data_IF_982052766975
#
_entry.id   IF_982052766975
#
_cell.length_a   1.000
_cell.length_b   1.000
_cell.length_c   1.000
_cell.angle_alpha   90.00
_cell.angle_beta   90.00
_cell.angle_gamma   90.00
#
_symmetry.space_group_name_H-M   'P 1'
#
loop_
_entity.id
_entity.type
_entity.pdbx_description
1 polymer ?
#
# COMPACT_ATOMS: atom_id res chain seq x y z
N UNK A 1 -12.73 -21.13 17.60
CA UNK A 1 -13.86 -19.87 16.98
C UNK A 1 -13.92 -20.38 15.66
N UNK A 2 -15.54 -20.33 15.37
CA UNK A 2 -16.12 -20.89 13.77
C UNK A 2 -14.95 -20.44 12.61
N UNK A 3 -14.24 -19.30 12.46
CA UNK A 3 -13.44 -19.03 11.91
C UNK A 3 -12.06 -19.68 11.22
N UNK A 4 -11.65 -20.21 12.49
CA UNK A 4 -10.37 -21.07 13.13
C UNK A 4 -10.59 -22.79 12.71
N UNK A 5 -11.83 -22.70 12.69
CA UNK A 5 -12.08 -23.86 12.44
C UNK A 5 -12.28 -24.12 10.88
N UNK A 6 -13.17 -23.87 10.54
CA UNK A 6 -12.87 -23.28 8.85
C UNK A 6 -11.09 -22.87 8.26
N UNK A 7 -10.83 -22.37 8.66
CA UNK A 7 -8.90 -22.03 8.50
C UNK A 7 -8.47 -23.36 8.50
N UNK A 8 -8.35 -24.41 9.61
CA UNK A 8 -7.92 -25.64 10.01
C UNK A 8 -8.54 -26.71 8.31
N UNK A 9 -9.96 -25.97 8.06
CA UNK A 9 -10.21 -27.20 6.84
C UNK A 9 -9.28 -26.92 5.83
N UNK A 10 -9.50 -25.69 5.58
CA UNK A 10 -9.56 -25.04 4.20
C UNK A 10 -7.62 -25.58 4.56
N UNK A 11 -6.74 -25.01 5.45
CA UNK A 11 -5.26 -25.46 5.36
C UNK A 11 -5.26 -27.37 5.09
N UNK A 12 -5.98 -27.55 5.84
CA UNK A 12 -6.45 -29.69 5.84
C UNK A 12 -6.58 -30.27 4.46
N UNK A 13 -7.63 -29.00 3.41
CA UNK A 13 -8.12 -29.73 2.52
C UNK A 13 -6.98 -30.46 1.47
N UNK A 14 -7.10 -31.79 1.28
CA UNK A 14 -6.52 -32.79 0.14
C UNK A 14 -7.00 -32.52 -1.19
N UNK A 15 -6.16 -32.77 -1.79
CA UNK A 15 -6.82 -32.77 -3.22
C UNK A 15 -6.92 -34.13 -4.18
N UNK A 16 -7.18 -34.35 -5.11
CA UNK A 16 -7.22 -35.92 -5.87
C UNK A 16 -6.24 -36.38 -5.68
N UNK A 17 -4.94 -36.12 -5.85
CA UNK A 17 -3.09 -36.42 -5.92
C UNK A 17 -3.27 -36.96 -4.03
N UNK A 18 -3.95 -36.75 -3.57
CA UNK A 18 -3.39 -37.16 -1.77
C UNK A 18 -2.44 -35.95 -1.35
N UNK A 19 -2.40 -35.00 -1.85
CA UNK A 19 -1.62 -34.06 -1.42
C UNK A 19 -2.68 -32.74 -0.76
N UNK A 20 -1.69 -32.05 0.02
CA UNK A 20 -2.64 -30.14 0.06
C UNK A 20 -2.72 -29.77 -0.93
N UNK A 21 -4.15 -29.30 -0.90
CA UNK A 21 -4.59 -29.15 -2.74
C UNK A 21 -4.21 -27.53 -2.36
N UNK A 22 -4.07 -26.77 -1.25
CA UNK A 22 -3.45 -25.38 -1.68
C UNK A 22 -2.13 -24.89 -1.22
N UNK A 23 -1.18 -24.79 -1.93
CA UNK A 23 0.38 -24.33 -1.91
C UNK A 23 0.33 -23.18 -1.31
N UNK A 24 -0.27 -22.44 -1.02
CA UNK A 24 -0.40 -21.29 -0.18
C UNK A 24 -1.59 -21.15 0.23
N UNK A 25 -1.84 -20.85 1.50
CA UNK A 25 -2.82 -19.93 2.08
C UNK A 25 -2.49 -18.92 2.77
N UNK A 26 -3.83 -17.89 2.70
CA UNK A 26 -4.01 -16.42 3.30
C UNK A 26 -4.73 -16.33 4.32
N UNK A 27 -4.35 -15.94 5.04
CA UNK A 27 -5.60 -15.51 6.13
C UNK A 27 -5.03 -13.67 6.70
N UNK A 28 -6.48 -13.38 6.08
CA UNK A 28 -6.23 -11.73 6.53
C UNK A 28 -7.43 -11.52 7.92
N UNK A 29 -7.14 -11.62 8.73
CA UNK A 29 -7.60 -10.91 9.94
C UNK A 29 -7.69 -10.03 10.94
N UNK A 30 -8.54 -9.25 11.16
CA UNK A 30 -8.31 -8.27 12.44
C UNK A 30 -7.49 -8.21 13.14
N UNK A 31 -6.91 -7.49 14.22
CA UNK A 31 -6.35 -7.67 15.89
C UNK A 31 -6.82 -8.12 16.37
N UNK A 32 -6.77 -9.38 17.13
CA UNK A 32 -6.65 -10.29 18.19
C UNK A 32 -8.23 -10.91 17.79
N UNK A 33 -7.90 -11.28 16.95
CA UNK A 33 -8.87 -12.17 16.10
C UNK A 33 -8.26 -14.20 16.59
N UNK A 34 -7.30 -14.57 17.17
CA UNK A 34 -6.69 -15.66 17.27
C UNK A 34 -5.68 -15.70 16.79
N UNK A 35 -4.93 -15.64 15.72
CA UNK A 35 -4.22 -15.50 14.85
C UNK A 35 -2.95 -17.05 15.70
N UNK A 36 -3.23 -16.53 16.58
CA UNK A 36 -1.49 -17.45 17.52
C UNK A 36 -2.18 -19.18 17.38
N UNK A 37 -3.45 -18.90 17.72
CA UNK A 37 -3.84 -20.28 17.93
C UNK A 37 -3.92 -21.35 16.52
N UNK A 38 -3.95 -20.58 15.09
CA UNK A 38 -4.25 -21.09 14.42
C UNK A 38 -2.89 -21.21 13.57
N UNK A 39 -1.89 -20.37 14.24
CA UNK A 39 -0.40 -20.84 13.71
C UNK A 39 -0.22 -22.03 14.42
N UNK A 40 -0.13 -21.88 15.48
CA UNK A 40 0.31 -23.56 16.66
C UNK A 40 -0.17 -24.43 16.49
N UNK A 41 -1.75 -24.61 15.98
CA UNK A 41 -2.32 -26.01 15.87
C UNK A 41 -1.80 -26.10 14.24
N UNK A 42 -1.50 -25.62 13.31
CA UNK A 42 -1.20 -25.89 12.10
C UNK A 42 0.47 -26.31 11.86
N UNK A 43 1.31 -25.31 12.90
CA UNK A 43 2.49 -26.17 12.50
C UNK A 43 2.50 -27.33 13.19
N UNK A 44 2.15 -27.50 14.67
CA UNK A 44 2.00 -28.72 15.46
C UNK A 44 1.28 -30.04 14.47
N UNK A 45 0.15 -29.75 14.09
CA UNK A 45 -0.50 -30.52 13.07
C UNK A 45 0.32 -31.57 11.80
N UNK A 46 1.31 -30.09 11.20
CA UNK A 46 2.02 -30.73 10.40
C UNK A 46 2.92 -31.58 10.71
N UNK A 47 3.72 -31.72 12.00
CA UNK A 47 4.49 -32.96 12.67
C UNK A 47 3.96 -33.95 12.90
N UNK A 48 2.49 -34.27 12.33
CA UNK A 48 1.93 -35.43 12.73
C UNK A 48 1.65 -35.98 10.89
N UNK A 49 1.56 -35.23 10.33
CA UNK A 49 1.28 -35.79 9.18
C UNK A 49 2.34 -36.49 8.33
N UNK A 50 3.42 -37.03 8.81
CA UNK A 50 4.24 -37.53 8.48
C UNK A 50 5.91 -37.81 8.70
N UNK A 51 6.39 -38.98 8.59
CA UNK A 51 8.15 -38.88 8.58
C UNK A 51 8.91 -37.71 9.10
N UNK A 52 9.48 -37.67 9.26
CA UNK A 52 10.71 -36.14 9.09
C UNK A 52 10.20 -34.85 8.35
N UNK A 53 8.88 -34.62 9.32
CA UNK A 53 8.55 -32.88 8.68
C UNK A 53 9.47 -32.00 8.89
N UNK A 54 9.29 -31.03 8.27
CA UNK A 54 10.32 -29.68 8.48
C UNK A 54 9.13 -28.50 8.65
N UNK A 55 8.80 -27.85 9.21
CA UNK A 55 7.83 -26.97 10.00
C UNK A 55 8.92 -25.57 10.46
N UNK A 56 8.41 -24.93 9.76
CA UNK A 56 9.65 -23.14 9.62
C UNK A 56 8.56 -22.22 10.31
N UNK A 57 8.68 -21.05 11.36
CA UNK A 57 7.96 -19.99 11.51
C UNK A 57 8.91 -18.97 10.89
N UNK A 58 8.54 -17.93 10.96
CA UNK A 58 8.85 -16.47 10.45
C UNK A 58 8.07 -15.43 11.57
N UNK A 59 8.48 -14.25 11.48
CA UNK A 59 7.96 -12.87 12.05
C UNK A 59 8.62 -11.90 11.30
N UNK A 60 7.94 -10.68 11.82
CA UNK A 60 8.79 -9.37 11.46
C UNK A 60 9.99 -9.60 11.59
N UNK A 61 10.78 -9.62 12.51
CA UNK A 61 12.22 -9.93 12.91
C UNK A 61 12.58 -11.52 13.27
N UNK A 62 14.27 -12.05 13.05
CA UNK A 62 13.94 -13.45 14.20
C UNK A 62 14.00 -13.47 15.42
N UNK A 63 14.08 -12.30 16.16
CA UNK A 63 14.16 -12.17 17.40
C UNK A 63 12.44 -12.46 17.87
N UNK A 64 11.55 -11.97 16.60
CA UNK A 64 10.47 -12.08 17.14
C UNK A 64 9.36 -13.73 16.54
N UNK A 65 10.24 -13.74 15.52
CA UNK A 65 10.01 -15.10 15.35
C UNK A 65 10.33 -16.40 16.67
N UNK A 66 11.36 -16.16 17.08
CA UNK A 66 11.80 -16.63 19.00
C UNK A 66 10.80 -16.16 19.87
N UNK A 67 10.47 -15.57 19.70
CA UNK A 67 10.09 -15.29 20.98
C UNK A 67 8.54 -15.79 20.65
N UNK A 68 7.53 -15.44 19.55
CA UNK A 68 6.48 -16.46 19.22
C UNK A 68 6.67 -18.09 19.45
N UNK A 69 7.46 -18.12 18.83
CA UNK A 69 8.07 -20.24 19.02
C UNK A 69 7.99 -20.78 20.04
N UNK A 70 8.65 -19.50 20.81
CA UNK A 70 9.02 -19.91 22.79
C UNK A 70 7.56 -20.20 23.14
N UNK A 71 6.75 -18.85 23.11
CA UNK A 71 5.69 -18.84 23.51
C UNK A 71 4.23 -19.94 23.39
N UNK A 72 4.54 -20.88 22.01
CA UNK A 72 4.04 -21.88 21.37
C UNK A 72 4.56 -23.31 21.98
N UNK A 73 5.72 -23.33 22.50
CA UNK A 73 6.14 -24.21 22.83
C UNK A 73 6.19 -24.34 24.26
N UNK A 74 5.77 -22.75 25.39
CA UNK A 74 5.12 -23.15 26.37
C UNK A 74 3.70 -23.88 26.54
N UNK A 75 3.15 -23.48 25.58
CA UNK A 75 1.40 -24.09 25.79
C UNK A 75 1.87 -25.82 25.66
N UNK A 76 2.53 -26.02 24.62
CA UNK A 76 2.77 -27.56 24.37
C UNK A 76 3.78 -28.22 26.02
N UNK A 77 4.68 -27.33 26.50
CA UNK A 77 4.93 -28.19 27.58
C UNK A 77 3.74 -28.10 28.70
N UNK A 78 2.87 -27.50 28.47
CA UNK A 78 1.91 -27.34 29.87
C UNK A 78 1.32 -28.50 30.20
N UNK A 79 1.21 -29.19 31.42
CA UNK A 79 0.19 -30.14 31.88
C UNK A 79 -0.81 -30.29 31.01
N UNK A 80 -1.58 -29.15 30.60
CA UNK A 80 -2.60 -29.02 30.04
C UNK A 80 -3.02 -29.58 28.93
N UNK A 81 -1.86 -29.78 28.02
CA UNK A 81 -1.76 -30.24 26.75
C UNK A 81 -1.12 -31.75 26.92
N UNK A 82 -1.86 -32.77 25.89
CA UNK A 82 -2.18 -33.75 26.36
C UNK A 82 -0.95 -34.78 25.94
N UNK A 83 -0.59 -34.28 24.78
CA UNK A 83 0.45 -34.54 23.65
C UNK A 83 2.13 -34.47 24.23
N UNK A 84 1.99 -33.85 25.36
CA UNK A 84 3.22 -33.16 25.43
C UNK A 84 4.38 -34.16 26.05
N UNK A 85 4.64 -35.28 26.12
CA UNK A 85 5.51 -36.38 26.14
C UNK A 85 5.43 -36.93 25.22
N UNK A 86 5.33 -36.56 23.67
CA UNK A 86 5.67 -36.79 22.58
C UNK A 86 6.35 -35.91 21.97
N UNK A 87 7.31 -34.61 22.70
CA UNK A 87 7.68 -33.57 22.19
C UNK A 87 9.01 -33.70 23.03
N UNK A 88 10.31 -33.37 22.64
CA UNK A 88 11.51 -33.03 22.75
C UNK A 88 11.64 -32.03 22.72
N UNK A 89 12.05 -30.92 23.61
CA UNK A 89 12.65 -29.07 23.06
C UNK A 89 13.74 -28.85 23.07
N UNK A 90 14.29 -27.82 21.88
CA UNK A 90 16.06 -27.78 22.39
C UNK A 90 15.25 -25.70 22.49
N UNK A 91 15.73 -25.53 23.39
CA UNK A 91 15.92 -23.84 23.75
C UNK A 91 16.68 -22.78 23.26
N UNK A 92 17.26 -23.30 23.27
CA UNK A 92 19.07 -22.84 22.73
C UNK A 92 18.94 -21.86 21.55
N UNK A 93 19.67 -20.49 21.92
CA UNK A 93 19.74 -19.53 20.94
C UNK A 93 20.41 -19.75 19.52
N UNK A 94 19.82 -20.19 18.29
CA UNK A 94 20.51 -21.16 17.05
C UNK A 94 20.20 -22.05 16.95
N UNK A 95 19.42 -22.97 17.79
CA UNK A 95 19.23 -23.99 17.92
C UNK A 95 17.80 -24.34 18.28
N UNK A 96 17.14 -23.59 18.26
CA UNK A 96 15.95 -23.65 18.48
C UNK A 96 14.94 -24.68 17.67
N UNK A 97 14.22 -26.18 18.33
CA UNK A 97 13.40 -27.25 18.01
C UNK A 97 12.84 -27.46 18.74
N UNK A 98 11.22 -27.93 18.73
CA UNK A 98 10.32 -28.66 18.51
C UNK A 98 10.01 -29.71 17.96
N UNK A 99 10.58 -31.60 18.53
CA UNK A 99 10.88 -32.17 17.92
C UNK A 99 9.91 -33.52 18.53
N UNK A 100 8.96 -33.90 17.22
CA UNK A 100 8.25 -35.07 17.65
C UNK A 100 8.72 -36.30 17.40
N UNK A 101 9.84 -37.31 18.72
CA UNK A 101 10.82 -37.89 18.38
C UNK A 101 10.73 -38.90 17.43
N UNK A 102 8.85 -39.45 18.23
CA UNK A 102 8.78 -40.89 17.38
C UNK A 102 8.44 -40.81 15.95
N UNK A 103 8.64 -39.60 14.79
CA UNK A 103 8.56 -39.07 13.86
C UNK A 103 9.55 -38.46 13.07
N UNK A 104 10.52 -38.13 13.99
CA UNK A 104 12.11 -37.08 13.60
C UNK A 104 11.05 -35.98 13.13
N UNK A 105 10.09 -35.34 13.31
CA UNK A 105 9.65 -34.29 12.76
C UNK A 105 9.66 -33.11 13.37
N UNK A 106 10.38 -31.86 13.14
CA UNK A 106 10.93 -30.77 13.68
C UNK A 106 10.37 -29.36 13.45
N UNK A 107 9.87 -28.60 14.39
CA UNK A 107 9.22 -26.79 14.18
C UNK A 107 10.48 -26.49 14.87
N UNK A 108 10.69 -25.23 13.93
CA UNK A 108 11.99 -23.97 14.69
C UNK A 108 11.30 -23.06 14.03
N UNK A 109 11.73 -21.78 14.18
CA UNK A 109 11.55 -20.54 14.24
C UNK A 109 12.88 -20.01 13.54
N UNK A 110 12.68 -19.07 12.35
CA UNK A 110 14.09 -18.51 11.68
C UNK A 110 13.63 -17.37 11.06
N UNK A 111 14.95 -16.06 10.76
CA UNK A 111 14.69 -14.80 10.87
C UNK A 111 14.07 -14.95 9.32
N UNK A 112 14.10 -13.73 8.32
CA UNK A 112 13.06 -13.77 7.28
C UNK A 112 14.33 -12.97 6.41
N UNK A 113 15.35 -14.02 6.54
CA UNK A 113 16.42 -13.13 5.77
C UNK A 113 16.93 -14.38 4.64
N UNK A 114 17.52 -13.60 3.20
CA UNK A 114 17.71 -14.87 2.30
C UNK A 114 18.31 -16.08 2.62
N UNK A 115 19.09 -15.73 3.80
CA UNK A 115 19.79 -17.71 3.47
C UNK A 115 19.52 -17.86 4.44
N UNK A 116 18.52 -17.55 5.30
CA UNK A 116 18.06 -18.48 6.41
C UNK A 116 18.05 -19.62 7.05
N UNK A 117 17.14 -20.04 5.50
CA UNK A 117 16.66 -21.30 5.22
C UNK A 117 18.06 -22.17 4.08
N UNK A 118 19.04 -21.72 4.24
CA UNK A 118 19.94 -21.96 2.64
C UNK A 118 20.29 -23.66 3.42
N UNK A 119 20.03 -24.93 2.58
CA UNK A 119 20.19 -26.02 2.96
C UNK A 119 19.46 -26.98 3.45
N UNK A 120 18.08 -26.06 4.18
CA UNK A 120 17.33 -26.84 4.61
C UNK A 120 15.82 -27.39 3.75
N UNK A 121 15.12 -28.03 4.54
CA UNK A 121 13.92 -28.87 3.64
C UNK A 121 12.39 -27.91 4.24
N UNK A 122 11.98 -27.92 3.51
CA UNK A 122 10.02 -27.48 4.58
C UNK A 122 9.11 -28.08 3.87
N UNK A 123 8.39 -28.89 5.07
CA UNK A 123 6.67 -29.00 4.32
C UNK A 123 5.71 -28.29 4.91
N UNK A 124 6.07 -27.27 5.92
CA UNK A 124 5.13 -25.90 6.08
C UNK A 124 5.91 -24.84 6.60
N UNK A 125 5.90 -23.55 5.79
CA UNK A 125 6.15 -22.69 6.65
C UNK A 125 5.29 -21.34 6.90
N UNK A 126 5.56 -21.10 7.78
CA UNK A 126 4.47 -19.87 8.50
C UNK A 126 4.69 -18.58 8.76
N UNK A 127 4.38 -17.81 8.01
CA UNK A 127 4.41 -16.36 8.22
C UNK A 127 3.54 -15.63 8.78
N UNK A 128 4.45 -14.93 10.07
CA UNK A 128 2.95 -14.06 10.82
C UNK A 128 3.48 -12.50 10.12
N UNK A 129 2.26 -11.58 10.41
CA UNK A 129 2.10 -10.53 10.29
C UNK A 129 2.96 -9.93 9.02
N UNK A 130 2.76 -10.68 8.11
CA UNK A 130 3.16 -10.34 6.62
C UNK A 130 3.26 -8.71 6.19
N UNK A 131 1.85 -8.21 6.54
CA UNK A 131 1.64 -6.72 6.28
C UNK A 131 3.29 -5.84 6.33
N UNK A 132 4.24 -6.36 7.14
CA UNK A 132 5.21 -5.13 7.92
C UNK A 132 6.24 -5.74 6.42
N UNK A 133 6.58 -6.62 5.52
CA UNK A 133 7.42 -6.59 5.31
C UNK A 133 7.49 -5.65 3.64
N UNK A 134 8.20 -5.14 3.06
CA UNK A 134 8.26 -4.29 2.27
C UNK A 134 8.50 -5.42 0.70
N UNK A 135 8.34 -5.01 -0.39
CA UNK A 135 8.53 -5.80 -1.60
C UNK A 135 9.81 -6.60 -1.39
N UNK A 136 11.11 -5.54 -1.11
CA UNK A 136 12.48 -6.62 -1.01
C UNK A 136 12.56 -7.39 0.35
N UNK A 137 12.50 -7.24 0.84
CA UNK A 137 12.02 -8.37 2.60
C UNK A 137 11.30 -9.39 2.02
N UNK A 138 10.51 -8.96 1.26
CA UNK A 138 9.40 -9.97 0.75
C UNK A 138 10.04 -11.02 -0.13
N UNK A 139 10.58 -10.47 -0.95
CA UNK A 139 11.33 -10.94 -2.17
C UNK A 139 12.83 -12.00 -1.41
N UNK A 140 13.35 -11.85 -0.69
CA UNK A 140 13.89 -12.49 0.24
C UNK A 140 13.97 -13.39 0.79
N UNK A 141 12.90 -13.25 1.47
CA UNK A 141 11.83 -13.94 2.50
C UNK A 141 11.36 -15.45 1.50
N UNK A 142 10.84 -14.99 0.74
CA UNK A 142 10.13 -16.10 -0.47
C UNK A 142 11.17 -16.53 -1.50
N UNK A 143 12.75 -15.84 -1.61
CA UNK A 143 13.74 -16.92 -2.27
C UNK A 143 14.26 -17.57 -1.43
N UNK A 144 14.73 -17.52 0.19
CA UNK A 144 14.57 -18.56 1.41
C UNK A 144 13.84 -19.77 0.97
N UNK A 145 12.51 -19.12 1.28
CA UNK A 145 11.57 -20.45 1.64
C UNK A 145 10.91 -21.26 0.17
N UNK A 146 10.93 -20.80 -1.14
CA UNK A 146 10.24 -21.72 -2.40
C UNK A 146 11.54 -22.54 -2.78
N UNK A 147 12.31 -22.45 -2.87
CA UNK A 147 13.63 -23.25 -2.91
C UNK A 147 13.63 -24.98 -2.12
N UNK A 148 13.10 -24.36 -0.82
CA UNK A 148 13.02 -25.90 0.43
C UNK A 148 12.08 -26.84 -0.32
N UNK A 149 11.16 -26.01 -0.21
CA UNK A 149 9.75 -27.01 -0.83
C UNK A 149 9.71 -27.39 -2.07
N UNK A 150 10.59 -27.48 -3.03
CA UNK A 150 10.83 -27.68 -4.55
C UNK A 150 10.71 -29.24 -4.13
N UNK A 151 11.70 -30.10 -3.04
CA UNK A 151 11.59 -31.74 -3.46
C UNK A 151 10.32 -32.20 -1.99
N UNK A 152 9.86 -31.52 -1.55
CA UNK A 152 8.40 -31.60 -0.88
C UNK A 152 7.30 -31.19 -1.10
N UNK A 153 6.72 -32.81 -1.78
CA UNK A 153 5.13 -32.83 -2.63
C UNK A 153 4.56 -32.40 -1.09
N UNK A 154 3.57 -31.46 -1.50
CA UNK A 154 2.31 -31.03 -0.59
C UNK A 154 2.92 -30.19 0.41
N UNK A 155 4.17 -29.32 0.46
CA UNK A 155 4.49 -28.31 0.78
C UNK A 155 3.64 -27.26 1.04
N UNK A 156 3.85 -26.25 1.75
CA UNK A 156 2.65 -25.03 2.16
C UNK A 156 3.58 -24.04 2.44
N UNK A 157 3.09 -22.92 2.06
CA UNK A 157 3.46 -21.98 2.98
C UNK A 157 2.03 -20.96 3.45
N UNK A 158 1.40 -20.72 4.75
CA UNK A 158 0.61 -19.88 5.16
C UNK A 158 1.36 -18.60 5.73
N UNK A 159 0.01 -17.81 5.17
CA UNK A 159 0.23 -16.51 5.43
C UNK A 159 -0.72 -16.19 6.53
N UNK A 160 -0.17 -15.41 7.72
CA UNK A 160 -1.28 -14.51 8.42
C UNK A 160 -0.93 -12.75 8.92
N UNK A 161 -1.91 -12.42 8.40
CA UNK A 161 -1.43 -10.59 8.37
C UNK A 161 -3.48 -10.39 8.83
N UNK A 162 -3.02 -9.38 9.61
CA UNK A 162 -3.87 -8.05 9.00
C UNK A 162 -3.41 -7.37 8.36
N UNK A 163 -4.19 -6.46 7.61
CA UNK A 163 -3.91 -6.19 5.62
C UNK A 163 -2.76 -4.92 5.66
N UNK A 164 -3.14 -4.14 7.02
CA UNK A 164 -2.08 -3.59 7.26
C UNK A 164 -1.89 -1.95 6.54
N UNK A 165 -0.52 -1.15 5.88
CA UNK A 165 -0.83 0.47 5.78
C UNK A 165 -0.97 -0.06 3.91
N UNK A 166 -0.66 1.20 3.10
CA UNK A 166 -0.68 1.30 1.69
C UNK A 166 0.42 0.80 1.45
N UNK A 167 1.67 1.01 2.16
CA UNK A 167 2.92 -0.02 2.09
C UNK A 167 3.36 -0.86 1.75
N UNK A 168 1.83 -1.90 2.44
CA UNK A 168 2.09 -3.10 2.35
C UNK A 168 2.29 -3.94 1.09
N UNK A 169 2.65 -3.00 -0.04
CA UNK A 169 2.30 -3.52 -0.93
C UNK A 169 2.86 -5.05 -1.35
N UNK A 170 3.24 -5.41 -1.35
CA UNK A 170 3.89 -7.23 -1.16
C UNK A 170 2.20 -8.23 -0.66
N UNK A 171 1.86 -7.84 0.50
CA UNK A 171 1.10 -8.68 1.09
C UNK A 171 -0.58 -8.00 0.38
N UNK A 172 -0.45 -6.86 0.04
CA UNK A 172 -2.07 -6.58 -0.93
C UNK A 172 -2.01 -7.23 -1.96
N UNK A 173 -0.75 -7.34 -2.91
CA UNK A 173 -0.73 -8.15 -4.09
C UNK A 173 -1.02 -9.61 -4.14
N UNK A 174 -0.79 -10.25 -2.85
CA UNK A 174 -0.68 -11.66 -2.55
C UNK A 174 -2.41 -12.14 -2.70
N UNK A 175 -3.13 -10.48 -1.76
CA UNK A 175 -4.46 -11.01 -1.50
C UNK A 175 -5.34 -10.79 -3.35
N UNK A 176 -4.90 -9.70 -3.34
CA UNK A 176 -5.53 -9.48 -5.33
C UNK A 176 -5.30 -10.53 -5.73
N UNK A 177 -4.30 -11.35 -5.91
CA UNK A 177 -3.62 -12.59 -6.90
C UNK A 177 -4.50 -13.83 -5.99
N UNK A 178 -4.96 -13.58 -4.99
CA UNK A 178 -6.01 -15.16 -4.30
C UNK A 178 -6.96 -14.74 -4.39
N UNK A 179 -7.59 -13.55 -5.28
CA UNK A 179 -8.68 -13.45 -5.41
C UNK A 179 -8.91 -13.14 -7.12
N UNK A 180 -8.25 -13.46 -7.88
CA UNK A 180 -8.32 -13.90 -9.28
C UNK A 180 -9.03 -15.35 -9.82
N UNK A 181 -9.79 -15.65 -9.86
CA UNK A 181 -10.78 -16.80 -10.77
C UNK A 181 -9.02 -17.49 -11.27
N UNK A 182 -9.24 -18.74 -10.98
CA UNK A 182 -8.40 -20.11 -10.90
C UNK A 182 -7.31 -19.80 -10.18
N UNK A 183 -7.27 -19.09 -9.43
CA UNK A 183 -5.81 -18.76 -8.65
C UNK A 183 -5.45 -20.54 -7.83
N UNK A 184 -4.84 -20.77 -7.08
CA UNK A 184 -3.88 -21.92 -6.60
C UNK A 184 -3.86 -21.34 -4.81
N UNK A 185 -4.43 -19.87 -4.55
CA UNK A 185 -3.94 -19.48 -2.97
C UNK A 185 -5.65 -19.47 -2.57
N UNK A 186 -5.31 -20.17 -1.51
CA UNK A 186 -6.79 -20.02 -0.59
C UNK A 186 -6.66 -18.32 -0.01
N UNK A 187 -7.66 -18.13 -0.06
CA UNK A 187 -8.02 -16.97 1.22
C UNK A 187 -9.09 -16.95 1.93
N UNK A 188 -8.62 -16.65 3.05
CA UNK A 188 -9.98 -15.64 3.85
C UNK A 188 -9.48 -14.71 4.30
N UNK A 189 -10.60 -13.58 4.08
CA UNK A 189 -10.48 -12.47 4.10
C UNK A 189 -11.79 -11.68 5.26
N UNK A 190 -11.45 -11.76 6.46
CA UNK A 190 -12.32 -10.98 7.46
C UNK A 190 -12.18 -9.49 7.61
N UNK A 191 -12.79 -8.63 6.95
CA UNK A 191 -12.86 -7.24 7.18
C UNK A 191 -13.58 -6.85 6.61
N UNK A 192 -13.64 -5.28 7.03
CA UNK A 192 -15.25 -4.23 6.90
C UNK A 192 -15.17 -4.19 5.24
N UNK A 193 -15.88 -3.46 4.40
CA UNK A 193 -15.72 -3.51 3.01
C UNK A 193 -15.14 -2.01 2.55
N UNK A 194 -14.72 -1.90 1.56
CA UNK A 194 -14.12 -0.30 1.52
C UNK A 194 -15.36 1.20 1.18
N UNK A 195 -16.62 0.89 1.75
CA UNK A 195 -17.48 1.45 1.52
C UNK A 195 -18.47 1.76 3.24
N UNK A 196 -18.00 0.57 3.86
CA UNK A 196 -18.49 0.46 4.81
C UNK A 196 -18.11 1.91 6.02
N UNK A 197 -18.56 2.36 6.89
CA UNK A 197 -18.12 3.66 7.49
C UNK A 197 -17.23 2.63 8.85
N UNK A 198 -15.90 2.81 9.15
CA UNK A 198 -14.79 2.63 10.00
C UNK A 198 -14.89 3.01 11.35
N UNK A 199 -15.91 3.64 11.76
CA UNK A 199 -16.35 4.25 12.82
C UNK A 199 -17.25 3.73 13.38
N UNK A 200 -18.23 3.23 13.04
CA UNK A 200 -19.39 1.99 13.00
C UNK A 200 -18.86 0.94 13.87
N UNK A 201 -19.34 0.77 15.20
CA UNK A 201 -18.94 -0.15 15.67
C UNK A 201 -19.52 -1.62 15.67
N UNK A 202 -20.81 -1.62 15.08
CA UNK A 202 -21.89 -2.79 14.98
C UNK A 202 -21.01 -3.50 13.25
N UNK A 203 -21.02 -2.71 12.44
CA UNK A 203 -19.79 -2.99 10.89
C UNK A 203 -18.89 -3.84 11.63
N UNK A 204 -18.42 -2.77 12.27
CA UNK A 204 -16.60 -3.67 12.66
C UNK A 204 -17.18 -4.86 13.91
N UNK A 205 -17.86 -5.39 14.75
CA UNK A 205 -19.10 -6.27 15.37
C UNK A 205 -18.90 -7.51 14.13
N UNK A 206 -19.56 -6.76 13.25
CA UNK A 206 -20.66 -7.72 12.73
C UNK A 206 -19.24 -8.69 11.39
N UNK A 207 -18.31 -8.49 10.85
CA UNK A 207 -17.09 -8.43 10.25
C UNK A 207 -15.59 -8.88 11.24
N UNK A 208 -16.16 -8.75 12.18
CA UNK A 208 -14.81 -9.42 13.37
C UNK A 208 -14.77 -10.40 14.04
N UNK A 209 -14.28 -11.60 13.05
CA UNK A 209 -14.29 -12.98 13.49
C UNK A 209 -14.42 -13.88 14.90
N UNK A 210 -13.39 -12.89 15.64
CA UNK A 210 -14.04 -13.50 17.49
C UNK A 210 -14.71 -12.50 18.07
N UNK A 211 -15.64 -11.50 17.39
CA UNK A 211 -17.02 -10.71 18.22
C UNK A 211 -18.04 -11.94 18.62
N UNK A 212 -18.19 -11.80 19.83
CA UNK A 212 -18.91 -12.46 21.03
C UNK A 212 -17.98 -13.76 21.69
N UNK A 213 -17.23 -13.85 21.14
CA UNK A 213 -15.96 -15.03 21.53
C UNK A 213 -14.87 -14.02 22.82
N UNK A 214 -13.96 -13.77 22.29
CA UNK A 214 -13.04 -12.90 22.91
C UNK A 214 -12.55 -11.73 22.74
N UNK A 215 -14.06 -10.55 21.92
CA UNK A 215 -13.67 -9.20 21.08
C UNK A 215 -15.12 -8.73 21.67
N UNK A 216 -15.55 -7.38 22.95
CA UNK A 216 -16.49 -7.34 23.26
C UNK A 216 -17.10 -5.80 22.28
N UNK A 217 -18.34 -5.28 22.08
CA UNK A 217 -18.68 -4.34 21.91
C UNK A 217 -17.68 -3.38 23.02
N UNK A 218 -17.44 -3.53 24.23
CA UNK A 218 -17.08 -2.60 25.66
C UNK A 218 -15.69 -2.91 24.93
N UNK A 219 -15.39 -3.66 24.59
CA UNK A 219 -13.64 -3.72 23.96
C UNK A 219 -13.61 -2.98 23.19
N UNK A 220 -14.40 -2.66 22.10
CA UNK A 220 -14.66 -2.08 20.71
C UNK A 220 -14.76 0.00 20.95
N UNK A 221 -15.45 -0.30 21.94
CA UNK A 221 -15.57 0.68 21.93
C UNK A 221 -14.40 1.66 22.83
N UNK A 222 -13.79 1.19 24.10
CA UNK A 222 -12.60 1.38 24.27
C UNK A 222 -11.67 1.49 23.51
N UNK A 223 -11.33 0.97 22.26
CA UNK A 223 -10.47 0.56 21.35
C UNK A 223 -10.68 1.70 20.13
N UNK A 224 -12.17 2.47 19.81
CA UNK A 224 -12.37 3.16 19.19
C UNK A 224 -12.09 4.98 19.96
N UNK A 225 -12.28 4.73 21.23
CA UNK A 225 -12.03 6.33 21.86
C UNK A 225 -10.42 6.54 22.02
N UNK A 226 -9.62 5.31 22.15
CA UNK A 226 -8.26 5.47 22.10
C UNK A 226 -7.26 5.49 21.50
N UNK A 227 -8.28 4.98 19.92
CA UNK A 227 -7.11 5.01 18.61
C UNK A 227 -7.69 5.88 17.47
N UNK A 228 -7.05 6.86 16.72
CA UNK A 228 -7.08 7.39 16.03
C UNK A 228 -8.28 6.34 14.99
N UNK A 229 -9.14 6.95 14.15
CA UNK A 229 -10.29 6.38 13.49
C UNK A 229 -9.59 5.86 12.22
N UNK A 230 -8.29 5.86 11.63
CA UNK A 230 -7.58 5.03 10.52
C UNK A 230 -7.19 3.94 11.49
N UNK A 231 -6.36 4.36 12.63
CA UNK A 231 -5.79 2.95 13.10
C UNK A 231 -6.92 1.66 13.75
N UNK A 232 -7.80 2.33 13.90
CA UNK A 232 -9.13 1.58 14.57
C UNK A 232 -9.71 1.14 13.63
N UNK A 233 -9.89 1.79 12.37
CA UNK A 233 -10.38 0.70 10.95
C UNK A 233 -9.43 -0.33 10.54
N UNK A 234 -8.41 -0.07 10.75
CA UNK A 234 -7.22 -0.95 10.29
C UNK A 234 -7.00 -2.50 11.67
N UNK A 235 -6.97 -1.70 12.74
CA UNK A 235 -6.84 -2.94 13.42
C UNK A 235 -8.17 -3.71 13.81
N UNK A 236 -9.45 -3.35 13.77
CA UNK A 236 -10.30 -3.63 14.28
C UNK A 236 -11.13 -4.11 13.22
N UNK A 237 -11.10 -2.86 11.76
CA UNK A 237 -11.74 -3.87 10.73
C UNK A 237 -11.26 -4.43 9.72
N UNK A 238 -9.76 -4.66 9.79
CA UNK A 238 -9.09 -4.96 9.04
C UNK A 238 -8.79 -4.32 7.33
N UNK A 239 -9.42 -2.88 7.69
CA UNK A 239 -9.07 -2.38 6.16
C UNK A 239 -8.03 -1.80 6.08
N UNK A 240 -7.64 -2.11 4.93
CA UNK A 240 -6.08 -0.88 4.26
C UNK A 240 -6.56 -0.13 4.65
N UNK A 241 -5.70 0.70 5.70
CA UNK A 241 -5.38 2.08 5.79
C UNK A 241 -4.23 2.61 4.71
N UNK A 242 -5.34 3.67 4.04
CA UNK A 242 -4.10 4.42 3.03
C UNK A 242 -3.06 5.04 3.94
N UNK A 243 -1.87 5.83 2.90
CA UNK A 243 -0.72 5.61 3.21
C UNK A 243 -1.31 6.92 4.42
N UNK A 244 -0.59 6.60 5.62
CA UNK A 244 -0.42 7.55 7.08
C UNK A 244 -1.45 8.59 7.12
N UNK A 245 -2.26 9.09 7.23
CA UNK A 245 -3.20 10.07 7.03
C UNK A 245 -3.22 10.49 5.30
N UNK A 246 -4.47 10.11 4.33
CA UNK A 246 -4.64 10.44 3.50
C UNK A 246 -4.36 11.85 3.53
N UNK A 247 -2.88 12.39 2.67
CA UNK A 247 -2.93 13.85 2.71
C UNK A 247 -3.80 14.92 2.54
N UNK A 248 -4.18 14.31 1.01
CA UNK A 248 -6.35 15.11 0.79
C UNK A 248 -7.13 13.88 1.21
N UNK A 249 -7.76 14.42 2.05
CA UNK A 249 -9.08 13.68 1.98
C UNK A 249 -9.65 13.00 0.88
N UNK A 250 -10.21 11.74 0.73
CA UNK A 250 -10.88 10.91 -0.01
C UNK A 250 -11.99 11.98 0.00
N UNK A 251 -12.82 12.21 0.99
CA UNK A 251 -14.25 12.84 0.38
C UNK A 251 -13.81 13.99 -0.34
N UNK A 252 -13.12 15.45 -0.07
CA UNK A 252 -12.34 16.30 -0.23
C UNK A 252 -12.00 16.18 -2.13
N UNK A 253 -11.29 15.02 -2.30
CA UNK A 253 -10.72 14.66 -3.71
C UNK A 253 -11.94 14.87 -4.41
N UNK A 254 -12.98 13.42 -3.73
CA UNK A 254 -13.91 13.85 -4.66
C UNK A 254 -14.85 14.54 -4.95
N UNK A 255 -15.05 15.35 -4.18
CA UNK A 255 -16.10 16.77 -4.09
C UNK A 255 -15.03 17.25 -5.49
N UNK A 256 -13.95 17.38 -5.73
CA UNK A 256 -13.49 18.30 -7.18
C UNK A 256 -13.43 17.21 -8.42
N UNK A 257 -14.25 15.95 -8.24
CA UNK A 257 -14.54 15.55 -9.87
C UNK A 257 -15.98 16.21 -10.41
N UNK A 258 -14.98 15.95 -11.91
CA UNK A 258 -16.44 16.35 -12.77
C UNK A 258 -15.91 16.11 -14.33
N UNK A 259 -17.37 15.61 -15.26
CA UNK A 259 -17.30 14.82 -16.30
C UNK A 259 -16.75 16.06 -17.60
N UNK A 260 -17.16 17.23 -16.92
CA UNK A 260 -17.13 18.43 -17.89
C UNK A 260 -15.70 18.85 -18.51
N UNK A 261 -15.33 19.32 -19.43
CA UNK A 261 -13.91 19.32 -20.22
C UNK A 261 -13.64 20.90 -19.70
N UNK A 262 -12.41 21.08 -20.29
CA UNK A 262 -11.66 22.56 -20.06
C UNK A 262 -12.59 23.35 -21.89
N UNK A 263 -13.54 24.60 -21.32
CA UNK A 263 -13.94 25.12 -22.79
C UNK A 263 -13.05 25.66 -23.63
N UNK A 264 -13.37 25.45 -24.72
CA UNK A 264 -12.65 26.18 -25.89
C UNK A 264 -11.95 27.30 -25.97
N UNK A 265 -12.72 28.26 -25.16
CA UNK A 265 -12.78 29.79 -25.49
C UNK A 265 -12.13 30.10 -23.87
N UNK A 266 -11.63 28.91 -22.97
CA UNK A 266 -10.76 28.94 -22.40
C UNK A 266 -9.16 29.53 -22.25
N UNK A 267 -8.56 30.14 -21.39
CA UNK A 267 -7.23 30.55 -21.71
C UNK A 267 -6.42 28.93 -21.37
N UNK A 268 -5.65 28.46 -21.42
CA UNK A 268 -5.03 27.21 -21.62
C UNK A 268 -3.77 27.37 -20.86
N UNK A 269 -3.15 26.69 -19.48
CA UNK A 269 -1.63 26.28 -19.17
C UNK A 269 -1.57 25.37 -19.68
N UNK A 270 -0.23 24.92 -19.71
CA UNK A 270 0.38 23.30 -19.43
C UNK A 270 1.28 23.33 -18.51
N UNK A 271 1.18 22.09 -17.80
CA UNK A 271 2.69 21.74 -17.43
C UNK A 271 2.74 20.32 -17.37
N UNK A 272 4.11 19.72 -16.97
CA UNK A 272 4.52 18.28 -17.00
C UNK A 272 5.43 18.45 -15.80
N UNK A 273 5.29 17.43 -15.67
CA UNK A 273 6.04 16.36 -14.62
C UNK A 273 6.81 15.04 -14.82
N UNK A 274 8.13 14.57 -14.34
CA UNK A 274 8.50 13.27 -14.86
C UNK A 274 8.64 12.73 -13.42
N UNK A 275 8.36 11.44 -13.32
CA UNK A 275 8.13 10.61 -11.87
C UNK A 275 9.80 10.69 -11.31
N UNK A 276 9.42 10.60 -10.20
CA UNK A 276 11.36 10.25 -9.15
C UNK A 276 12.37 9.25 -10.21
N UNK A 277 11.45 8.18 -10.52
CA UNK A 277 12.22 7.09 -11.10
C UNK A 277 12.77 6.88 -12.60
N UNK A 278 11.45 8.33 -12.77
CA UNK A 278 11.96 8.94 -14.49
C UNK A 278 11.18 7.98 -15.50
N UNK A 279 10.36 6.91 -14.90
CA UNK A 279 9.79 5.98 -15.40
C UNK A 279 8.90 6.06 -16.28
N UNK A 280 8.07 7.70 -16.14
CA UNK A 280 6.78 8.07 -16.57
C UNK A 280 7.34 9.64 -16.89
N UNK A 281 6.25 10.20 -17.69
CA UNK A 281 6.19 11.47 -17.95
C UNK A 281 4.57 12.21 -17.75
N UNK A 282 3.75 12.95 -17.16
CA UNK A 282 2.67 13.18 -16.98
C UNK A 282 2.59 14.61 -17.68
N UNK A 283 1.66 15.14 -18.92
CA UNK A 283 1.33 16.06 -19.36
C UNK A 283 -0.12 16.53 -18.99
N UNK A 284 0.05 18.23 -18.13
CA UNK A 284 -1.70 18.01 -17.87
C UNK A 284 -2.14 19.68 -18.21
N UNK A 285 -2.94 19.87 -18.66
CA UNK A 285 -3.90 21.75 -19.09
C UNK A 285 -4.54 21.78 -18.08
N UNK A 286 -4.44 23.25 -17.77
CA UNK A 286 -5.40 23.89 -16.86
C UNK A 286 -5.42 25.02 -17.46
N UNK A 287 -7.41 25.21 -17.47
CA UNK A 287 -8.39 26.14 -17.78
C UNK A 287 -9.78 26.52 -16.44
N UNK A 288 -10.30 27.73 -17.27
CA UNK A 288 -10.91 27.71 -15.91
C UNK A 288 -12.79 27.18 -16.90
N UNK A 289 -13.41 26.83 -15.78
CA UNK A 289 -15.06 26.14 -15.66
C UNK A 289 -15.74 27.37 -14.83
N UNK A 290 -16.72 27.74 -15.40
CA UNK A 290 -17.66 28.47 -14.45
C UNK A 290 -16.87 29.20 -13.27
N UNK A 291 -15.78 30.01 -14.01
CA UNK A 291 -15.15 30.92 -12.59
C UNK A 291 -13.82 29.72 -11.49
N UNK A 292 -13.73 28.79 -12.04
CA UNK A 292 -13.37 27.86 -11.18
C UNK A 292 -12.29 27.36 -12.02
N UNK A 293 -10.57 26.97 -11.99
CA UNK A 293 -9.39 26.35 -12.07
C UNK A 293 -10.36 24.04 -12.52
N UNK A 294 -10.04 24.00 -13.43
CA UNK A 294 -10.14 22.76 -14.15
C UNK A 294 -9.00 22.13 -15.02
N UNK A 295 -8.64 21.39 -14.61
CA UNK A 295 -7.48 20.29 -14.83
C UNK A 295 -7.69 19.10 -15.60
N UNK A 296 -7.39 18.83 -16.38
CA UNK A 296 -7.04 17.43 -17.51
C UNK A 296 -5.99 17.34 -17.90
N UNK A 297 -6.02 15.49 -17.67
CA UNK A 297 -4.47 14.98 -18.22
C UNK A 297 -4.69 14.99 -19.95
N UNK A 298 -3.68 15.36 -20.41
CA UNK A 298 -3.55 15.83 -21.61
C UNK A 298 -3.00 14.51 -22.37
N UNK A 299 -1.94 14.07 -21.73
CA UNK A 299 -0.91 12.57 -22.33
C UNK A 299 -0.27 12.29 -20.69
N UNK A 300 -0.08 11.00 -21.11
CA UNK A 300 1.01 10.26 -20.09
C UNK A 300 0.95 9.04 -20.51
N UNK A 301 2.85 9.14 -20.86
CA UNK A 301 3.84 7.64 -21.34
C UNK A 301 4.85 7.36 -20.40
N UNK A 302 4.97 5.78 -20.94
CA UNK A 302 6.70 6.16 -20.18
C UNK A 302 7.56 6.53 -20.92
N UNK A 303 8.47 7.02 -20.11
CA UNK A 303 9.93 7.40 -20.37
C UNK A 303 9.57 9.11 -20.43
N UNK A 304 10.80 9.85 -21.00
CA UNK A 304 10.84 11.46 -21.11
C UNK A 304 10.89 11.65 -22.41
N UNK A 305 11.33 11.22 -23.15
CA UNK A 305 11.93 11.76 -24.83
C UNK A 305 11.20 12.64 -25.45
N UNK A 306 9.97 11.93 -25.27
CA UNK A 306 8.60 12.19 -25.95
C UNK A 306 7.67 13.48 -25.43
N UNK A 307 8.15 13.75 -24.35
CA UNK A 307 7.29 14.89 -23.78
C UNK A 307 7.63 16.65 -24.31
N UNK A 308 9.43 16.83 -24.32
CA UNK A 308 9.23 18.18 -25.33
C UNK A 308 8.87 18.16 -26.51
N UNK A 309 8.82 17.37 -27.13
CA UNK A 309 7.99 17.86 -28.14
C UNK A 309 6.91 17.88 -28.40
N UNK A 310 6.41 16.65 -27.50
CA UNK A 310 4.44 17.15 -27.26
C UNK A 310 4.13 18.12 -26.88
N UNK A 311 4.91 19.12 -25.35
CA UNK A 311 4.55 20.14 -25.51
C UNK A 311 4.44 21.48 -26.34
N UNK A 312 5.90 21.55 -26.83
CA UNK A 312 6.05 21.98 -28.04
C UNK A 312 4.70 21.95 -29.29
N UNK A 313 4.50 21.21 -29.42
CA UNK A 313 2.85 20.80 -30.37
C UNK A 313 1.98 21.23 -29.61
N UNK A 314 1.40 21.02 -28.59
CA UNK A 314 0.70 21.93 -27.58
C UNK A 314 0.74 23.03 -27.74
N UNK A 315 1.28 23.56 -27.24
CA UNK A 315 1.45 25.54 -26.70
C UNK A 315 1.35 26.45 -28.18
N UNK A 316 2.30 25.26 -29.24
CA UNK A 316 1.84 26.25 -30.66
C UNK A 316 0.12 25.91 -31.01
N UNK A 317 -0.16 24.55 -30.70
CA UNK A 317 -1.89 24.62 -31.50
C UNK A 317 -2.78 25.27 -30.42
N UNK A 318 -2.46 25.23 -29.24
CA UNK A 318 -3.55 26.49 -28.22
C UNK A 318 -3.02 27.73 -28.07
N UNK A 319 -1.78 28.21 -28.81
CA UNK A 319 -1.48 30.06 -28.44
C UNK A 319 -1.34 29.94 -27.36
N UNK A 320 -0.79 29.07 -26.33
CA UNK A 320 -0.93 28.95 -24.87
C UNK A 320 0.86 29.79 -24.05
N UNK A 321 1.27 30.33 -23.55
CA UNK A 321 2.48 30.32 -23.18
C UNK A 321 3.45 29.17 -22.73
N UNK A 322 4.68 29.63 -22.80
CA UNK A 322 5.66 28.12 -22.33
C UNK A 322 5.06 27.43 -21.27
N UNK A 323 5.12 25.83 -21.12
CA UNK A 323 4.54 25.35 -20.00
C UNK A 323 5.48 25.65 -18.77
N UNK A 324 4.51 24.81 -17.55
CA UNK A 324 5.29 24.85 -16.10
C UNK A 324 5.68 24.05 -15.74
N UNK A 325 6.83 24.00 -16.02
CA UNK A 325 7.69 22.62 -15.28
C UNK A 325 8.83 22.27 -14.24
N UNK A 326 8.39 21.91 -13.35
CA UNK A 326 9.86 22.14 -12.10
C UNK A 326 11.46 22.02 -12.14
N UNK A 327 12.37 23.19 -12.68
CA UNK A 327 13.44 23.13 -12.74
C UNK A 327 14.27 22.33 -12.12
N UNK A 328 14.03 21.98 -10.88
CA UNK A 328 14.53 20.77 -9.79
C UNK A 328 14.21 19.64 -9.57
N UNK A 329 15.29 18.53 -9.90
CA UNK A 329 14.81 17.44 -9.71
C UNK A 329 14.53 16.43 -11.48
N UNK A 330 13.57 15.72 -11.03
CA UNK A 330 13.65 14.32 -12.50
C UNK A 330 13.22 15.41 -14.06
N UNK A 331 12.19 16.46 -13.37
CA UNK A 331 12.03 16.95 -14.55
C UNK A 331 13.16 18.24 -14.87
N UNK A 332 14.30 18.63 -14.49
CA UNK A 332 15.09 19.45 -15.34
C UNK A 332 15.81 19.27 -16.40
N UNK A 333 15.96 18.02 -16.74
CA UNK A 333 15.98 18.13 -18.22
C UNK A 333 14.86 18.23 -19.44
N UNK A 334 14.13 18.50 -18.64
CA UNK A 334 12.71 18.56 -19.82
C UNK A 334 12.90 20.29 -19.87
N UNK A 335 12.97 21.20 -18.77
CA UNK A 335 13.43 22.50 -19.15
C UNK A 335 14.19 22.63 -20.69
N UNK A 336 15.24 22.51 -20.26
CA UNK A 336 16.71 21.94 -21.02
C UNK A 336 16.32 21.78 -22.49
N UNK A 337 15.63 20.93 -22.22
CA UNK A 337 14.69 20.80 -23.98
C UNK A 337 14.03 21.49 -24.60
N UNK A 338 13.09 21.90 -23.75
CA UNK A 338 12.21 23.09 -24.00
C UNK A 338 12.59 24.82 -24.45
N UNK A 339 13.88 25.03 -23.95
CA UNK A 339 14.64 25.89 -23.73
C UNK A 339 15.02 25.72 -25.33
N UNK A 340 15.87 24.39 -25.81
CA UNK A 340 16.05 24.12 -26.59
C UNK A 340 15.20 24.96 -28.09
N UNK A 341 13.92 24.03 -27.75
CA UNK A 341 12.85 24.27 -28.84
C UNK A 341 12.40 26.04 -28.39
N UNK A 342 13.27 26.89 -28.13
CA UNK A 342 12.71 28.47 -27.82
C UNK A 342 11.89 28.77 -27.44
N UNK A 343 11.48 27.74 -26.08
CA UNK A 343 10.22 28.33 -25.13
C UNK A 343 11.06 29.30 -24.20
N UNK A 344 10.67 29.90 -23.55
CA UNK A 344 10.65 30.98 -22.80
C UNK A 344 10.35 31.06 -21.38
N UNK A 345 11.10 29.66 -20.38
CA UNK A 345 10.41 29.17 -19.36
C UNK A 345 10.28 29.86 -17.99
N UNK A 346 9.34 29.37 -17.40
CA UNK A 346 8.82 30.21 -16.39
C UNK A 346 9.68 30.22 -15.68
N UNK A 347 10.57 31.11 -14.65
CA UNK A 347 11.23 31.34 -13.71
C UNK A 347 10.73 29.94 -12.33
N UNK A 348 10.62 29.61 -12.15
CA UNK A 348 10.16 28.34 -10.99
C UNK A 348 11.64 28.53 -10.07
N UNK A 349 11.27 28.45 -8.29
CA UNK A 349 11.63 28.38 -7.19
C UNK A 349 11.16 27.81 -6.25
N UNK A 350 12.04 27.44 -5.64
CA UNK A 350 11.65 26.37 -4.13
C UNK A 350 10.14 27.21 -4.05
N UNK A 351 10.27 28.15 -3.23
CA UNK A 351 8.84 29.02 -2.66
C UNK A 351 7.59 29.04 -3.92
N UNK A 352 8.05 29.31 -4.91
CA UNK A 352 6.43 28.68 -5.97
C UNK A 352 6.38 27.39 -5.49
N UNK A 353 7.14 26.53 -5.39
CA UNK A 353 6.69 25.17 -5.62
C UNK A 353 6.11 24.90 -4.33
N UNK A 354 6.61 25.58 -3.38
CA UNK A 354 6.14 25.12 -1.48
C UNK A 354 4.13 26.49 -1.50
N UNK A 355 4.43 27.26 -2.35
CA UNK A 355 3.21 27.75 -2.59
C UNK A 355 2.07 27.49 -3.26
N UNK A 356 2.53 27.28 -4.46
CA UNK A 356 1.61 26.18 -5.35
C UNK A 356 0.69 24.62 -4.60
N UNK A 357 1.71 24.30 -3.57
CA UNK A 357 1.88 22.90 -3.18
C UNK A 357 0.58 23.10 -2.02
N UNK A 358 0.73 24.55 -1.31
CA UNK A 358 -0.03 25.19 -0.17
C UNK A 358 -1.68 25.57 -1.10
N UNK A 359 -1.31 26.26 -1.68
CA UNK A 359 -2.33 27.04 -2.78
C UNK A 359 -3.50 25.75 -3.31
N UNK A 360 -2.85 24.58 -3.72
CA UNK A 360 -3.93 23.66 -4.47
C UNK A 360 -4.65 22.98 -3.15
N UNK A 361 -4.29 22.34 -1.98
CA UNK A 361 -4.11 21.74 -0.90
C UNK A 361 -5.64 22.82 -0.41
N UNK A 362 -5.28 23.71 -0.14
CA UNK A 362 -6.35 24.78 0.44
C UNK A 362 -7.68 24.85 -0.54
N UNK A 363 -7.54 24.82 -1.92
CA UNK A 363 -8.44 24.42 -2.93
C UNK A 363 -9.47 23.52 -2.60
N UNK A 364 -8.56 22.32 -2.72
CA UNK A 364 -9.23 20.90 -2.47
C UNK A 364 -9.81 20.43 -1.50
N UNK A 365 -9.33 21.24 -0.17
CA UNK A 365 -10.26 21.18 0.80
C UNK A 365 -11.15 21.90 1.34
N UNK A 366 -11.11 23.07 0.61
CA UNK A 366 -11.82 24.15 0.58
C UNK A 366 -13.69 23.83 1.11
N UNK A 367 -14.29 24.26 2.63
CA UNK A 367 -15.45 24.26 2.61
C UNK A 367 -16.42 25.20 2.85
N UNK A 368 -17.15 25.38 2.94
CA UNK A 368 -18.20 26.59 2.87
C UNK A 368 -18.60 26.66 4.10
N UNK A 369 -19.80 27.99 4.62
CA UNK A 369 -19.44 28.41 6.14
C UNK A 369 -20.08 27.31 7.00
N UNK A 370 -20.80 26.40 6.32
CA UNK A 370 -21.59 25.55 7.60
C UNK A 370 -20.58 24.12 7.41
N UNK A 371 -19.24 24.04 6.53
CA UNK A 371 -18.44 22.88 7.12
C UNK A 371 -18.39 21.94 5.72
N UNK A 372 -19.24 22.80 4.91
CA UNK A 372 -19.37 21.62 3.83
C UNK A 372 -18.44 21.55 2.80
N UNK A 373 -18.34 20.54 1.88
CA UNK A 373 -17.31 20.77 1.16
C UNK A 373 -17.71 21.12 -0.05
N UNK A 374 -16.13 22.53 -0.39
CA UNK A 374 -16.44 23.81 -1.21
C UNK A 374 -15.35 23.76 -2.14
N UNK A 375 -14.78 22.75 -2.58
CA UNK A 375 -13.79 23.02 -3.67
C UNK A 375 -13.81 23.97 -4.29
N UNK A 376 -12.06 24.42 -4.71
CA UNK A 376 -12.47 25.85 -5.23
C UNK A 376 -11.12 25.80 -6.35
N UNK A 377 -11.45 23.67 -6.75
CA UNK A 377 -10.71 23.66 -8.52
C UNK A 377 -11.49 22.06 -8.60
N UNK A 378 -11.45 21.92 -10.07
CA UNK A 378 -12.14 21.08 -10.06
C UNK A 378 -11.01 19.76 -11.03
N UNK A 379 -11.24 18.67 -11.20
CA UNK A 379 -10.56 17.55 -11.92
C UNK A 379 -11.18 16.66 -12.46
N UNK A 380 -11.01 16.70 -13.97
CA UNK A 380 -11.40 15.18 -14.43
C UNK A 380 -11.25 13.97 -14.46
N UNK A 381 -11.86 13.54 -14.60
CA UNK A 381 -11.18 11.98 -13.50
C UNK A 381 -10.25 11.19 -14.60
N UNK A 382 -9.24 11.00 -13.89
CA UNK A 382 -7.87 10.23 -14.57
C UNK A 382 -6.87 9.15 -13.53
N UNK A 383 -7.16 8.25 -13.46
CA UNK A 383 -6.63 7.05 -12.40
C UNK A 383 -4.91 7.61 -12.33
N UNK A 384 -4.45 8.27 -12.58
CA UNK A 384 -3.34 8.88 -12.23
C UNK A 384 -2.93 10.27 -11.70
N UNK A 385 -4.35 10.89 -11.82
CA UNK A 385 -4.33 11.36 -10.77
C UNK A 385 -5.08 11.92 -9.03
N UNK A 386 -5.97 10.15 -9.68
CA UNK A 386 -6.60 9.23 -8.49
C UNK A 386 -5.34 8.71 -7.44
N UNK A 387 -5.37 7.80 -8.15
CA UNK A 387 -3.20 7.60 -7.26
C UNK A 387 -2.72 8.66 -7.07
N UNK A 388 -2.22 9.40 -7.78
CA UNK A 388 -1.87 10.51 -6.90
C UNK A 388 -2.14 11.09 -5.87
N UNK A 389 -3.28 11.51 -5.75
CA UNK A 389 -3.58 12.30 -4.60
C UNK A 389 -4.19 11.29 -3.66
N UNK A 390 -4.27 9.88 -3.27
CA UNK A 390 -4.39 8.77 -2.50
C UNK A 390 -2.72 8.87 -1.92
N UNK A 391 -1.88 8.88 -2.30
CA UNK A 391 -0.61 8.21 -1.77
C UNK A 391 0.57 9.74 -1.76
N UNK A 392 0.28 10.89 -1.99
CA UNK A 392 0.61 11.95 -1.81
C UNK A 392 1.01 11.98 -0.51
N UNK A 393 2.55 12.28 -0.22
CA UNK A 393 2.81 13.00 1.33
C UNK A 393 3.36 14.09 0.99
N UNK A 394 3.68 14.84 2.25
CA UNK A 394 4.41 16.04 2.56
C UNK A 394 5.48 15.73 2.96
N UNK A 395 6.39 17.13 2.32
CA UNK A 395 8.05 17.03 3.02
C UNK A 395 8.30 18.39 3.65
N UNK A 396 8.31 18.60 4.09
CA UNK A 396 9.14 19.82 5.04
C UNK A 396 10.43 20.55 4.39
N UNK A 397 10.07 21.99 3.64
CA UNK A 397 11.13 22.42 2.71
C UNK A 397 11.26 24.23 3.65
N UNK A 398 12.12 24.36 4.82
CA UNK A 398 12.47 24.98 6.01
C UNK A 398 10.59 25.48 6.68
N UNK A 399 10.26 26.17 6.45
CA UNK A 399 9.59 26.02 7.37
C UNK A 399 7.84 26.11 6.52
N UNK A 400 8.18 25.98 5.19
CA UNK A 400 7.30 25.55 4.53
C UNK A 400 7.19 24.10 4.26
N UNK A 401 6.20 23.35 3.16
CA UNK A 401 6.03 22.19 2.66
C UNK A 401 5.58 21.65 1.45
N UNK A 402 6.08 20.93 0.48
CA UNK A 402 5.98 20.45 -0.80
C UNK A 402 5.75 19.18 -0.58
N UNK A 403 4.86 18.28 -1.77
CA UNK A 403 4.61 17.54 -2.04
C UNK A 403 5.97 16.23 -2.05
N UNK A 404 5.67 14.92 -1.45
CA UNK A 404 6.86 14.70 -1.11
C UNK A 404 7.00 13.09 -2.00
N UNK A 405 7.81 13.13 -3.08
CA UNK A 405 8.42 11.88 -4.22
C UNK A 405 8.80 10.76 -4.20
N UNK A 406 9.61 10.80 -2.96
CA UNK A 406 9.96 9.92 -2.02
C UNK A 406 9.41 8.90 -1.35
N UNK A 407 8.19 9.23 -0.54
CA UNK A 407 7.49 8.61 0.46
C UNK A 407 6.29 8.15 0.07
N UNK A 408 6.03 8.57 -1.19
CA UNK A 408 4.50 8.43 -2.17
C UNK A 408 4.26 6.94 -2.19
N UNK A 409 5.34 6.23 -2.14
CA UNK A 409 4.73 4.85 -2.68
C UNK A 409 4.25 4.47 -3.84
N UNK A 410 4.96 5.57 -4.79
CA UNK A 410 3.95 5.66 -6.33
C UNK A 410 4.30 6.90 -6.93
N UNK A 411 4.03 7.21 -8.21
CA UNK A 411 4.11 7.99 -9.09
C UNK A 411 2.93 9.55 -8.15
N UNK A 412 3.42 10.36 -8.28
CA UNK A 412 3.12 11.27 -7.90
C UNK A 412 3.23 12.49 -9.37
N UNK A 413 3.41 12.13 -10.53
CA UNK A 413 3.62 13.18 -11.03
C UNK A 413 2.44 13.86 -11.44
N UNK A 414 1.13 13.05 -12.03
CA UNK A 414 0.06 14.31 -12.21
C UNK A 414 -0.42 15.03 -11.80
N UNK A 415 -0.09 14.83 -10.37
CA UNK A 415 -0.41 16.18 -9.48
C UNK A 415 0.50 17.11 -9.00
N UNK A 416 1.88 17.09 -9.66
CA UNK A 416 2.76 17.41 -9.32
C UNK A 416 2.71 18.73 -10.68
N UNK A 417 2.76 17.96 -11.74
CA UNK A 417 2.10 18.89 -13.15
C UNK A 417 0.74 19.85 -13.00
N UNK A 418 -0.14 18.96 -12.05
CA UNK A 418 -1.36 19.86 -12.10
C UNK A 418 -1.36 20.96 -11.27
N UNK A 419 -0.44 20.52 -10.04
CA UNK A 419 -0.27 21.73 -8.85
C UNK A 419 0.71 22.90 -9.83
N UNK A 420 1.63 23.04 -11.22
CA UNK A 420 2.19 23.94 -11.31
C UNK A 420 1.13 24.51 -12.66
N UNK A 421 0.26 23.58 -13.26
CA UNK A 421 -0.74 24.06 -14.09
C UNK A 421 -1.48 25.32 -13.69
N UNK A 422 -2.28 24.99 -12.20
CA UNK A 422 -2.94 25.75 -11.98
C UNK A 422 -2.45 26.93 -11.50
N UNK A 423 -1.26 26.98 -11.00
CA UNK A 423 -0.72 28.49 -10.66
C UNK A 423 -0.12 29.25 -11.76
N UNK A 424 0.26 28.58 -12.66
CA UNK A 424 0.29 29.16 -14.19
C UNK A 424 -0.90 29.91 -14.81
N UNK A 425 -1.66 29.20 -14.40
CA UNK A 425 -3.01 29.76 -14.89
C UNK A 425 -3.08 30.91 -14.31
N UNK A 426 -2.83 31.20 -12.98
CA UNK A 426 -3.38 32.38 -12.20
C UNK A 426 -2.12 33.48 -12.12
N UNK A 427 -0.47 32.96 -12.10
CA UNK A 427 0.48 33.69 -12.22
C UNK A 427 1.26 34.02 -13.25
N UNK A 428 0.77 34.11 -14.90
CA UNK A 428 1.04 34.41 -16.28
C UNK A 428 1.85 35.34 -15.65
N UNK A 429 3.16 34.97 -16.53
CA UNK A 429 4.12 36.31 -17.28
C UNK A 429 3.42 37.70 -17.82
N UNK A 430 3.69 39.01 -17.12
CA UNK A 430 2.60 39.66 -17.69
C UNK A 430 3.50 39.64 -19.40
N UNK A 431 3.29 39.87 -20.44
CA UNK A 431 3.87 40.14 -21.81
C UNK A 431 4.84 41.58 -21.24
N UNK A 432 5.97 41.33 -21.76
CA UNK A 432 6.73 42.72 -21.99
C UNK A 432 6.21 43.48 -22.31
N UNK A 433 5.87 44.87 -21.51
CA UNK A 433 5.34 45.83 -22.34
C UNK A 433 6.46 46.59 -23.09
N UNK A 434 5.86 46.60 -24.25
CA UNK A 434 7.24 47.25 -25.72
C UNK A 434 7.24 48.79 -25.40
N UNK A 435 8.33 48.57 -25.21
CA UNK A 435 9.06 50.08 -24.97
C UNK A 435 8.21 50.93 -26.27
N UNK A 436 7.53 52.07 -25.69
CA UNK A 436 7.16 53.15 -26.01
C UNK A 436 8.14 53.99 -26.74
N UNK A 437 8.10 54.03 -28.20
CA UNK A 437 9.59 54.49 -28.62
C UNK A 437 8.91 55.57 -28.79
N UNK A 438 9.39 56.87 -28.01
CA UNK A 438 9.06 58.51 -28.42
C UNK A 438 9.57 58.80 -29.91
#
# INVERSE_FOLDING_TARGET
MPWQEYAADLIGEIGDDGLFRWPMVIISVPRQAGKTTISQSSCVHRLFTGRGRRVWSTAQTGQKARSKWLEQVEVIESDLFPLRELFTTKKAAGNEQLILSRLNSKFAPHPPTEDSLHGEQSDLNFIDEAWVFDDAEAAALMQAIVPTQTTRPGAQTIIVSTMGTAASTWFHGLVDKAKQPGSNIALLDYGIGPDDDPTDLDVIAANHPAYGYTVTMDSLKRARDQLAPAEFARAYGNRQTGARNRLIPLSAWQSTQTEKKIPSTSPITFAAAIDIDRTETVIVAAGVLDEMPIVEVVDRRPGTNWAAPRLDELVKKFDSSAPWVDPIGPSSTLVDQLEALGHEMPKINTRIITSAAADLMDRITATDADGVASPRVLFRPDDSLDIAAEIVEQRRVGEAWAWSRKTAGGSIAALEAATLAIWGLEHKPLPPIAPMIR
#
